data_IF_759365710666
#
_entry.id   IF_759365710666
#
_cell.length_a   1.000
_cell.length_b   1.000
_cell.length_c   1.000
_cell.angle_alpha   90.00
_cell.angle_beta   90.00
_cell.angle_gamma   90.00
#
_symmetry.space_group_name_H-M   'P 1'
#
loop_
_entity.id
_entity.type
_entity.pdbx_description
1 polymer ?
#
# COMPACT_ATOMS: atom_id res chain seq x y z
N UNK A 1 2.92 -4.20 -9.22
CA UNK A 1 3.93 -4.19 -8.28
C UNK A 1 3.59 -4.94 -6.66
N UNK A 2 4.34 -6.23 -6.34
CA UNK A 2 4.13 -6.58 -4.93
C UNK A 2 5.00 -6.11 -4.06
N UNK A 3 5.75 -5.22 -2.82
CA UNK A 3 6.42 -5.11 -2.31
C UNK A 3 6.15 -6.08 -1.24
N UNK A 4 7.72 -6.72 -0.79
CA UNK A 4 8.20 -7.80 -0.10
C UNK A 4 8.90 -6.89 0.90
N UNK A 5 8.81 -7.14 2.46
CA UNK A 5 9.24 -6.44 3.42
C UNK A 5 10.18 -7.18 4.06
N UNK A 6 11.35 -7.07 4.66
CA UNK A 6 12.13 -7.94 5.70
C UNK A 6 12.49 -7.08 6.91
N UNK A 7 12.67 -7.91 8.46
CA UNK A 7 12.68 -7.47 9.50
C UNK A 7 14.51 -8.00 9.88
N UNK A 8 15.18 -6.96 9.75
CA UNK A 8 16.65 -7.48 9.81
C UNK A 8 16.43 -7.72 11.03
N UNK A 9 16.46 -7.38 12.31
CA UNK A 9 16.17 -6.98 13.44
C UNK A 9 15.97 -8.63 13.94
N UNK A 10 14.63 -9.39 13.92
CA UNK A 10 14.03 -10.74 13.67
C UNK A 10 14.14 -11.58 13.03
N UNK A 11 14.29 -11.29 11.48
CA UNK A 11 14.06 -11.95 10.46
C UNK A 11 12.72 -12.23 10.04
N UNK A 12 11.53 -11.59 10.48
CA UNK A 12 10.17 -11.62 10.24
C UNK A 12 10.23 -10.95 8.69
N UNK A 13 9.38 -12.09 7.82
CA UNK A 13 9.18 -11.96 6.75
C UNK A 13 7.44 -11.62 6.27
N UNK A 14 7.12 -12.05 7.11
CA UNK A 14 5.00 -12.26 6.54
C UNK A 14 4.58 -11.27 7.67
N UNK A 15 4.74 -10.85 8.19
CA UNK A 15 4.02 -9.93 9.17
C UNK A 15 3.90 -8.19 9.29
N UNK A 16 3.68 -7.54 8.88
CA UNK A 16 3.85 -5.78 8.75
C UNK A 16 2.73 -5.28 8.74
N UNK A 17 2.67 -4.16 9.96
CA UNK A 17 1.67 -3.16 9.46
C UNK A 17 1.98 -1.97 9.10
N UNK A 18 1.37 -1.99 8.00
CA UNK A 18 1.78 -0.63 6.52
C UNK A 18 1.09 0.48 6.74
N UNK A 19 1.35 1.59 6.60
CA UNK A 19 0.88 2.84 6.80
C UNK A 19 0.50 2.90 5.22
N UNK A 20 -0.05 3.45 4.30
CA UNK A 20 0.12 3.88 2.97
C UNK A 20 -1.08 5.01 2.34
N UNK A 21 -0.29 5.60 1.79
CA UNK A 21 -1.05 6.98 1.16
C UNK A 21 -1.36 6.94 -0.58
N UNK A 22 -2.39 6.40 -0.75
CA UNK A 22 -3.16 6.11 -2.36
C UNK A 22 -4.15 7.05 -2.74
N UNK A 23 -3.99 8.11 -3.46
CA UNK A 23 -4.34 9.36 -4.43
C UNK A 23 -4.94 8.55 -5.56
N UNK A 24 -6.09 8.63 -6.21
CA UNK A 24 -6.48 8.27 -6.99
C UNK A 24 -7.33 9.56 -7.57
N UNK A 25 -7.49 8.97 -8.97
CA UNK A 25 -8.43 9.97 -9.46
C UNK A 25 -9.30 9.35 -10.70
N UNK A 26 -10.97 9.58 -10.35
CA UNK A 26 -11.54 8.59 -11.30
C UNK A 26 -12.84 9.51 -12.08
N UNK A 27 -13.90 9.35 -12.57
CA UNK A 27 -14.42 9.69 -13.33
C UNK A 27 -16.13 9.32 -12.66
N UNK A 28 -16.96 10.19 -11.62
CA UNK A 28 -18.07 9.69 -11.31
C UNK A 28 -19.52 9.91 -12.40
N UNK A 29 -19.53 8.89 -12.52
CA UNK A 29 -20.95 9.02 -13.78
C UNK A 29 -21.85 8.68 -12.73
N UNK A 30 -22.97 9.67 -12.40
CA UNK A 30 -24.14 9.40 -11.74
C UNK A 30 -25.21 9.59 -13.11
N UNK A 31 -26.63 8.53 -12.84
CA UNK A 31 -27.64 8.49 -13.68
C UNK A 31 -28.78 9.86 -12.79
N UNK A 32 -29.55 9.67 -13.47
CA UNK A 32 -30.39 10.87 -13.04
C UNK A 32 -31.39 10.37 -11.81
N UNK A 33 -31.46 8.93 -11.70
CA UNK A 33 -31.74 8.19 -10.41
C UNK A 33 -31.12 8.34 -8.92
N UNK A 34 -29.36 9.10 -9.69
CA UNK A 34 -28.47 9.02 -8.60
C UNK A 34 -27.38 8.33 -8.05
N UNK A 35 -27.80 6.98 -9.39
CA UNK A 35 -26.73 5.71 -9.36
C UNK A 35 -25.71 6.02 -9.77
N UNK A 36 -24.23 5.72 -8.83
CA UNK A 36 -22.97 6.00 -9.37
C UNK A 36 -22.60 4.87 -10.23
N UNK A 37 -21.87 4.93 -10.85
CA UNK A 37 -20.72 4.19 -11.79
C UNK A 37 -19.21 4.89 -11.48
N UNK A 38 -18.38 4.00 -11.43
CA UNK A 38 -17.09 5.18 -11.39
C UNK A 38 -17.11 4.54 -12.30
N UNK A 39 -16.02 5.07 -13.29
CA UNK A 39 -15.00 5.10 -14.76
C UNK A 39 -13.71 5.28 -14.67
N UNK A 40 -12.81 4.79 -15.29
CA UNK A 40 -11.62 5.23 -15.69
C UNK A 40 -10.71 6.08 -14.45
N UNK A 41 -10.64 4.65 -13.33
CA UNK A 41 -10.13 4.72 -12.00
C UNK A 41 -8.60 4.67 -12.16
N UNK A 42 -7.75 6.06 -11.70
CA UNK A 42 -6.29 5.66 -12.37
C UNK A 42 -5.83 6.30 -10.93
N UNK A 43 -4.84 5.49 -10.25
CA UNK A 43 -3.84 5.71 -8.69
C UNK A 43 -2.45 7.16 -9.45
N UNK A 44 -2.99 8.30 -8.85
CA UNK A 44 -2.29 9.31 -9.38
C UNK A 44 -0.75 9.81 -8.54
N UNK A 45 -1.18 9.11 -7.21
CA UNK A 45 0.12 8.97 -6.49
C UNK A 45 0.11 7.67 -5.42
N UNK A 46 0.91 6.86 -5.01
CA UNK A 46 0.96 6.20 -3.76
C UNK A 46 2.36 6.47 -3.02
N UNK A 47 2.29 6.26 -1.62
CA UNK A 47 3.05 6.67 -0.86
C UNK A 47 3.31 5.72 0.13
N UNK A 48 4.21 5.40 0.89
CA UNK A 48 4.42 4.11 1.52
C UNK A 48 4.83 4.95 3.19
N UNK A 49 4.19 5.02 3.66
CA UNK A 49 4.71 5.97 5.16
C UNK A 49 4.98 5.88 6.40
N UNK A 50 5.07 4.23 6.60
CA UNK A 50 5.65 4.08 7.83
C UNK A 50 5.19 2.36 7.19
N UNK A 51 6.34 0.83 7.92
CA UNK A 51 6.46 -0.37 7.72
C UNK A 51 6.90 -0.41 9.65
N UNK A 52 5.73 -1.04 9.84
CA UNK A 52 6.11 -2.23 11.47
C UNK A 52 6.13 -3.60 11.50
N UNK A 53 7.40 -3.98 12.19
CA UNK A 53 7.56 -5.10 12.08
C UNK A 53 6.70 -5.69 13.36
N UNK A 54 5.45 -6.28 12.91
CA UNK A 54 4.24 -6.51 14.17
C UNK A 54 4.69 -7.65 15.01
N UNK A 55 6.17 -8.49 14.81
CA UNK A 55 6.21 -9.41 15.50
C UNK A 55 7.04 -8.75 17.05
N UNK A 56 7.96 -7.92 16.44
CA UNK A 56 9.04 -7.51 17.26
C UNK A 56 9.17 -5.85 17.78
N UNK A 57 7.74 -5.44 17.25
CA UNK A 57 7.88 -4.18 17.68
C UNK A 57 8.65 -2.67 16.88
N UNK A 58 9.71 -3.31 16.03
CA UNK A 58 10.75 -2.82 16.32
C UNK A 58 10.38 -2.26 14.30
N UNK A 59 9.97 -1.03 14.08
CA UNK A 59 9.88 -0.80 13.04
C UNK A 59 11.43 -0.11 12.07
N UNK A 60 12.68 -0.03 13.23
CA UNK A 60 13.76 0.58 12.44
C UNK A 60 14.64 -0.25 11.50
N UNK A 61 14.12 -1.69 11.88
CA UNK A 61 15.01 -2.66 10.99
C UNK A 61 13.76 -3.33 9.65
N UNK A 62 13.03 -2.46 9.42
CA UNK A 62 12.55 -3.18 8.12
C UNK A 62 13.37 -2.69 6.81
N UNK A 63 12.82 -3.50 6.06
CA UNK A 63 13.53 -3.24 4.64
C UNK A 63 12.76 -3.98 3.89
N UNK A 64 13.01 -3.01 2.77
CA UNK A 64 12.22 -3.23 1.63
C UNK A 64 13.26 -4.51 0.62
N UNK A 65 12.83 -5.78 -0.03
CA UNK A 65 13.46 -6.79 0.01
C UNK A 65 13.10 -7.18 -1.93
N UNK A 66 11.51 -6.61 -2.24
CA UNK A 66 11.63 -6.90 -3.65
C UNK A 66 10.69 -5.83 -4.19
N UNK A 67 11.14 -5.26 -4.92
CA UNK A 67 10.00 -4.26 -5.67
C UNK A 67 9.54 -5.20 -7.03
N UNK A 68 9.42 -6.28 -7.18
CA UNK A 68 9.10 -7.14 -8.29
C UNK A 68 8.51 -6.21 -9.51
N UNK A 69 9.52 -5.94 -10.41
CA UNK A 69 9.32 -4.93 -11.57
C UNK A 69 8.81 -5.99 -12.53
N UNK A 70 7.86 -5.80 -12.96
CA UNK A 70 6.69 -6.51 -14.30
C UNK A 70 6.90 -5.72 -15.00
#
# INVERSE_FOLDING_TARGET
MTIRYRCNACGNLTRFDVVETTTVRAFHHFTVGGELTIESPEVVRHTVESVDCRWCGHGRSVEVIDEATA
#
